data_IF_787022703437
#
_entry.id   IF_787022703437
#
_cell.length_a   1.000
_cell.length_b   1.000
_cell.length_c   1.000
_cell.angle_alpha   90.00
_cell.angle_beta   90.00
_cell.angle_gamma   90.00
#
_symmetry.space_group_name_H-M   'P 1'
#
loop_
_entity.id
_entity.type
_entity.pdbx_description
1 polymer ?
#
# COMPACT_ATOMS: atom_id res chain seq x y z
N UNK A 1 16.25 1.72 5.49
CA UNK A 1 14.82 1.02 5.02
C UNK A 1 14.15 0.86 6.31
N UNK A 2 12.63 1.21 6.35
CA UNK A 2 11.29 0.75 6.98
C UNK A 2 10.27 0.22 6.78
N UNK A 3 10.36 -0.52 7.73
CA UNK A 3 9.47 -1.72 7.28
C UNK A 3 7.45 -1.44 8.49
N UNK A 4 6.65 -2.03 8.17
CA UNK A 4 5.61 -2.31 8.62
C UNK A 4 4.47 -3.05 8.14
N UNK A 5 3.88 -3.52 8.93
CA UNK A 5 2.38 -4.41 8.31
C UNK A 5 1.11 -4.04 9.03
N UNK A 6 0.26 -4.39 7.98
CA UNK A 6 -0.82 -3.61 7.70
C UNK A 6 -1.85 -5.02 7.21
N UNK A 7 -3.01 -5.04 7.60
CA UNK A 7 -3.96 -5.60 7.02
C UNK A 7 -5.32 -5.16 6.51
N UNK A 8 -5.38 -5.60 4.94
CA UNK A 8 -6.50 -4.39 4.13
C UNK A 8 -7.82 -4.97 5.17
N UNK A 9 -8.58 -3.44 5.03
CA UNK A 9 -10.05 -4.00 5.85
C UNK A 9 -10.69 -3.73 5.45
N UNK A 10 -10.90 -2.74 3.71
CA UNK A 10 -11.84 -2.75 3.55
C UNK A 10 -12.17 -3.88 2.50
N UNK A 11 -13.98 -3.39 2.53
CA UNK A 11 -14.60 -4.46 1.95
C UNK A 11 -14.25 -4.87 0.06
N UNK A 12 -13.79 -4.28 -0.57
CA UNK A 12 -13.27 -4.51 -1.75
C UNK A 12 -11.69 -4.79 -1.89
N UNK A 13 -10.78 -4.77 -1.15
CA UNK A 13 -9.64 -4.58 -0.83
C UNK A 13 -8.82 -3.87 -1.76
N UNK A 14 -7.97 -4.28 -2.52
CA UNK A 14 -7.25 -3.50 -3.56
C UNK A 14 -7.77 -3.22 -5.47
N UNK A 15 -8.93 -2.75 -4.73
CA UNK A 15 -9.69 -2.81 -6.18
C UNK A 15 -9.13 -1.43 -6.71
N UNK A 16 -9.65 -1.55 -8.54
CA UNK A 16 -9.41 -0.22 -9.11
C UNK A 16 -9.19 1.21 -8.14
N UNK A 17 -9.95 1.62 -7.35
CA UNK A 17 -10.24 2.91 -6.94
C UNK A 17 -9.06 2.89 -5.58
N UNK A 18 -9.49 2.24 -4.99
CA UNK A 18 -8.05 1.89 -4.00
C UNK A 18 -7.04 1.81 -4.41
N UNK A 19 -6.24 1.35 -5.28
CA UNK A 19 -4.77 1.01 -5.90
C UNK A 19 -4.69 2.23 -6.45
N UNK A 20 -5.55 3.51 -7.08
CA UNK A 20 -5.62 4.64 -7.61
C UNK A 20 -5.11 5.04 -6.22
N UNK A 21 -5.80 5.06 -5.36
CA UNK A 21 -5.40 6.09 -4.45
C UNK A 21 -3.84 5.92 -3.67
N UNK A 22 -3.64 4.58 -3.09
CA UNK A 22 -2.61 4.39 -3.29
C UNK A 22 -1.32 4.82 -4.28
N UNK A 23 -1.31 4.03 -5.25
CA UNK A 23 -0.57 4.95 -6.40
C UNK A 23 -0.17 6.30 -6.01
N UNK A 24 -1.45 6.55 -6.37
CA UNK A 24 -1.34 8.94 -5.84
C UNK A 24 -0.54 8.93 -4.99
N UNK A 25 -1.08 8.36 -3.60
CA UNK A 25 -0.37 9.16 -2.50
C UNK A 25 1.41 8.29 -2.41
N UNK A 26 1.59 7.20 -3.09
CA UNK A 26 3.04 6.63 -2.95
C UNK A 26 3.93 7.77 -3.88
N UNK A 27 3.43 7.90 -5.25
CA UNK A 27 3.81 8.69 -5.85
C UNK A 27 4.72 10.17 -5.19
N UNK A 28 3.76 10.80 -4.49
CA UNK A 28 4.70 12.12 -3.91
C UNK A 28 5.96 11.68 -2.98
N UNK A 29 6.38 10.41 -2.71
CA UNK A 29 7.67 10.40 -1.84
C UNK A 29 8.49 10.20 -2.53
N UNK A 30 10.06 10.28 -2.42
CA UNK A 30 11.12 10.43 -3.15
C UNK A 30 11.72 8.79 -2.45
N UNK A 31 11.27 8.07 -1.53
CA UNK A 31 11.55 6.60 -1.04
C UNK A 31 10.85 5.34 -2.02
N UNK A 32 11.40 4.38 -2.28
CA UNK A 32 10.75 3.62 -3.17
C UNK A 32 9.89 2.98 -2.42
N UNK A 33 8.48 2.26 -2.10
CA UNK A 33 7.45 2.23 -1.57
C UNK A 33 7.47 0.63 -2.15
N UNK A 34 7.60 -0.58 -1.51
CA UNK A 34 7.10 -1.72 -1.91
C UNK A 34 6.10 -2.39 -1.02
N UNK A 35 4.90 -3.16 -1.47
CA UNK A 35 4.34 -3.81 -0.81
C UNK A 35 4.40 -5.31 -1.26
N UNK A 36 4.45 -5.84 0.02
CA UNK A 36 4.74 -7.57 0.02
C UNK A 36 3.41 -8.58 0.82
N UNK A 37 3.31 -9.21 -0.37
CA UNK A 37 2.16 -10.44 0.43
C UNK A 37 2.77 -11.53 -0.38
N UNK A 38 3.02 -12.32 1.37
CA UNK A 38 3.44 -13.89 0.81
C UNK A 38 4.94 -13.42 -0.19
N UNK A 39 4.92 -14.31 -1.35
CA UNK A 39 6.10 -14.31 -1.85
C UNK A 39 6.02 -13.13 -2.98
N UNK A 40 4.73 -12.84 -2.81
CA UNK A 40 4.28 -11.96 -3.94
C UNK A 40 4.96 -10.06 -3.86
N UNK A 41 5.38 -9.34 -4.68
CA UNK A 41 6.21 -8.26 -4.42
C UNK A 41 5.06 -7.06 -5.61
N UNK A 42 4.96 -5.80 -5.13
CA UNK A 42 4.55 -4.85 -5.93
C UNK A 42 5.36 -2.92 -5.83
N UNK A 43 5.56 -2.72 -6.48
CA UNK A 43 5.99 -1.30 -6.39
C UNK A 43 4.72 -0.28 -6.39
N UNK A 44 4.45 -0.04 -4.68
CA UNK A 44 3.51 0.71 -4.89
C UNK A 44 3.22 2.15 -5.38
N UNK A 45 4.29 2.35 -6.08
CA UNK A 45 3.89 3.28 -7.27
C UNK A 45 3.45 3.02 -8.70
N UNK A 46 3.34 1.87 -8.69
CA UNK A 46 2.88 1.39 -9.83
C UNK A 46 1.05 0.52 -10.12
N UNK A 47 0.43 0.98 -10.68
CA UNK A 47 -1.35 0.48 -10.66
C UNK A 47 -1.22 -0.88 -10.98
N UNK A 48 -0.64 -1.19 -12.01
CA UNK A 48 -0.68 -2.63 -12.42
C UNK A 48 -0.01 -3.55 -11.54
N UNK A 49 0.79 -3.03 -10.97
CA UNK A 49 1.60 -4.11 -9.93
C UNK A 49 0.41 -4.47 -8.63
N UNK A 50 0.06 -2.53 -8.06
CA UNK A 50 -0.28 -3.05 -7.11
C UNK A 50 -2.07 -3.78 -7.38
N UNK A 51 -2.36 -3.76 -8.81
CA UNK A 51 -3.92 -4.61 -9.21
C UNK A 51 -3.57 -5.68 -9.05
N UNK A 52 -2.24 -6.47 -9.54
CA UNK A 52 -1.61 -7.88 -9.83
C UNK A 52 -1.76 -8.61 -8.50
N UNK A 53 -1.28 -7.56 -7.50
CA UNK A 53 -1.06 -8.32 -6.19
C UNK A 53 -2.24 -8.97 -5.63
N UNK A 54 -4.04 -8.54 -6.03
CA UNK A 54 -5.03 -8.90 -5.81
C UNK A 54 -5.44 -8.88 -4.23
N UNK A 55 -4.73 -8.08 -3.60
CA UNK A 55 -5.01 -8.04 -1.95
C UNK A 55 -6.46 -7.89 -2.10
N UNK A 56 -7.19 -9.08 -1.44
CA UNK A 56 -8.24 -8.41 -1.23
C UNK A 56 -8.53 -8.67 1.00
N UNK A 57 -9.77 -8.55 1.37
CA UNK A 57 -10.12 -7.82 2.72
C UNK A 57 -9.51 -8.91 3.41
N UNK A 58 -8.98 -8.68 4.74
CA UNK A 58 -8.45 -9.88 5.88
C UNK A 58 -6.54 -9.97 5.17
N UNK A 59 -5.77 -9.96 3.84
CA UNK A 59 -4.79 -9.74 3.72
C UNK A 59 -3.55 -8.75 4.05
N UNK A 60 -3.07 -9.90 4.66
CA UNK A 60 -1.78 -8.98 5.19
C UNK A 60 -0.98 -8.65 4.39
N UNK A 61 0.01 -7.79 4.79
CA UNK A 61 0.85 -6.88 3.79
C UNK A 61 1.74 -6.16 4.25
N UNK A 62 3.14 -6.73 4.21
CA UNK A 62 4.16 -5.92 4.78
C UNK A 62 4.09 -4.70 4.25
N UNK A 63 4.42 -3.68 4.23
CA UNK A 63 5.14 -2.18 3.65
C UNK A 63 6.56 -1.74 3.49
N UNK A 64 7.37 -1.60 2.72
CA UNK A 64 8.69 -1.70 2.94
C UNK A 64 8.90 -0.17 2.43
N UNK A 65 10.15 0.87 2.82
CA UNK A 65 9.89 2.00 2.58
C UNK A 65 11.72 2.29 2.39
N UNK A 66 12.11 2.80 1.71
CA UNK A 66 13.61 3.17 1.72
C UNK A 66 14.01 4.23 0.44
N UNK A 67 14.44 5.36 1.44
CA UNK A 67 14.85 6.32 0.70
C UNK A 67 14.73 7.70 2.04
N UNK A 68 14.94 8.95 1.63
CA UNK A 68 15.42 9.98 2.34
C UNK A 68 13.90 10.24 3.04
N UNK A 69 12.84 9.99 2.71
CA UNK A 69 10.97 10.27 3.35
C UNK A 69 10.65 9.15 3.84
N UNK A 70 11.31 7.94 4.01
CA UNK A 70 10.61 6.75 4.18
C UNK A 70 10.03 6.41 5.66
N UNK A 71 10.33 7.38 6.64
CA UNK A 71 9.44 7.01 7.84
C UNK A 71 8.02 7.81 7.39
N UNK A 72 8.19 9.08 6.68
CA UNK A 72 6.88 9.37 6.65
C UNK A 72 6.00 8.95 5.28
N UNK A 73 6.82 8.24 4.89
CA UNK A 73 5.83 7.67 3.00
C UNK A 73 5.34 6.09 4.11
N UNK A 74 6.30 5.73 4.97
CA UNK A 74 5.97 4.53 5.26
C UNK A 74 4.36 4.41 6.55
N UNK A 75 4.43 5.70 6.98
CA UNK A 75 2.96 6.04 7.93
C UNK A 75 2.18 6.50 7.53
N UNK A 76 2.39 7.05 6.06
CA UNK A 76 1.37 7.89 5.58
C UNK A 76 0.17 6.49 4.66
N UNK A 77 1.24 5.83 4.11
CA UNK A 77 0.62 4.44 3.05
C UNK A 77 0.17 3.91 4.20
N UNK A 78 0.96 3.23 5.10
CA UNK A 78 0.45 2.41 6.52
C UNK A 78 -1.50 3.38 6.76
N UNK A 79 -1.87 4.87 6.80
CA UNK A 79 -2.71 4.99 7.62
C UNK A 79 -3.60 5.10 6.29
N UNK A 80 -3.37 5.67 5.40
CA UNK A 80 -4.40 5.35 3.98
C UNK A 80 -5.32 3.61 4.23
N UNK A 81 -4.13 2.38 4.54
CA UNK A 81 -4.75 1.50 4.14
C UNK A 81 -5.61 1.33 5.55
N UNK A 82 -5.63 1.37 6.78
CA UNK A 82 -5.82 1.15 7.89
C UNK A 82 -7.37 2.21 8.00
N UNK A 83 -7.40 3.35 7.14
CA UNK A 83 -8.89 4.14 6.65
C UNK A 83 -9.34 3.38 5.67
N UNK A 84 -9.02 2.37 5.39
CA UNK A 84 -9.91 1.49 4.39
C UNK A 84 -9.85 2.38 3.38
N UNK A 85 -8.69 3.07 2.53
CA UNK A 85 -8.55 3.76 1.62
C UNK A 85 -9.53 4.46 1.27
N UNK A 86 -10.13 5.42 2.65
CA UNK A 86 -11.20 6.31 2.57
C UNK A 86 -12.60 5.93 2.20
N UNK A 87 -12.65 4.55 2.32
CA UNK A 87 -13.92 3.98 2.01
C UNK A 87 -15.08 3.88 3.44
N UNK A 88 -15.95 4.14 3.19
CA UNK A 88 -16.75 3.87 4.67
C UNK A 88 -17.14 2.18 4.93
N UNK A 89 -16.74 1.37 4.15
CA UNK A 89 -16.32 -0.06 4.26
C UNK A 89 -15.17 -1.11 4.02
#
# INVERSE_FOLDING_TARGET
>A
MKTTQVVISNKLGLHARAAAKLVQLSNQFHSQITLQKEDEQADAKSIMEVLMLAGTKDTRLEIVAEGSDEETALEEVRRLIDNKFEEDE
#
